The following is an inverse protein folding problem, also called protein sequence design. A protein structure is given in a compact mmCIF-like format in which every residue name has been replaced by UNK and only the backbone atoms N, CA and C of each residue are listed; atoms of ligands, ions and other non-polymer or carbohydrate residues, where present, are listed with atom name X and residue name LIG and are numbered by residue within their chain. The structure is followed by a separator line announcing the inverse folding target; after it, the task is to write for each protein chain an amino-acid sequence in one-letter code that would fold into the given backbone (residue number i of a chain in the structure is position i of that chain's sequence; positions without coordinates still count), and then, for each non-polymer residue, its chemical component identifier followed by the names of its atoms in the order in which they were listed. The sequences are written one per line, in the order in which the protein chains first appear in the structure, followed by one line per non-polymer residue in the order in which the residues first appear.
data_IF_338276158154
#
_entry.id   IF_338276158154
#
_cell.length_a   1.000
_cell.length_b   1.000
_cell.length_c   1.000
_cell.angle_alpha   90.00
_cell.angle_beta   90.00
_cell.angle_gamma   90.00
#
_symmetry.space_group_name_H-M   'P 1'
#
loop_
_entity.id
_entity.type
_entity.pdbx_description
1 polymer ?
#
# COMPACT_ATOMS: atom_id res chain seq x y z
N UNK A 1 -61.20 17.72 -60.82
CA UNK A 1 -60.69 17.62 -62.38
C UNK A 1 -59.54 16.97 -62.07
N UNK A 2 -59.65 15.53 -61.89
CA UNK A 2 -59.48 14.41 -62.70
C UNK A 2 -58.61 13.83 -63.18
N UNK A 3 -57.88 12.42 -63.31
CA UNK A 3 -58.21 11.40 -62.90
C UNK A 3 -57.26 10.05 -62.91
N UNK A 4 -57.39 9.04 -62.56
CA UNK A 4 -56.66 7.89 -62.92
C UNK A 4 -56.39 7.29 -64.58
N UNK A 5 -55.98 6.30 -64.32
CA UNK A 5 -56.35 5.28 -64.87
C UNK A 5 -55.19 4.18 -64.87
N UNK A 6 -55.66 2.60 -64.49
CA UNK A 6 -54.79 1.67 -64.04
C UNK A 6 -54.90 0.83 -65.58
N UNK A 7 -53.89 0.36 -66.42
CA UNK A 7 -53.79 -0.42 -67.63
C UNK A 7 -52.59 -1.63 -67.22
N UNK A 8 -53.01 -2.69 -66.76
CA UNK A 8 -52.38 -4.39 -67.12
C UNK A 8 -52.70 -4.68 -68.66
N UNK A 9 -51.80 -5.29 -69.07
CA UNK A 9 -51.29 -6.69 -69.88
C UNK A 9 -50.22 -6.35 -70.78
N UNK A 10 -49.74 -7.69 -71.10
CA UNK A 10 -49.96 -8.77 -71.43
C UNK A 10 -48.88 -9.57 -71.21
N UNK A 11 -48.65 -10.76 -70.80
CA UNK A 11 -47.74 -12.16 -70.76
C UNK A 11 -46.97 -12.05 -72.42
N UNK A 12 -46.12 -12.03 -72.20
CA UNK A 12 -45.44 -13.22 -73.35
C UNK A 12 -44.14 -13.67 -72.78
N UNK A 13 -44.65 -15.42 -72.73
CA UNK A 13 -43.82 -16.23 -71.79
C UNK A 13 -42.72 -16.63 -72.79
N UNK A 14 -40.98 -15.99 -72.07
CA UNK A 14 -39.88 -16.40 -72.46
C UNK A 14 -39.14 -17.65 -71.47
N UNK A 15 -39.45 -19.19 -72.32
CA UNK A 15 -38.60 -20.01 -71.52
C UNK A 15 -37.03 -19.48 -70.71
N UNK A 16 -36.57 -19.10 -69.86
CA UNK A 16 -35.45 -19.26 -69.41
C UNK A 16 -34.92 -20.27 -69.09
N UNK A 17 -33.70 -21.36 -69.81
CA UNK A 17 -32.94 -22.35 -69.64
C UNK A 17 -32.66 -21.87 -67.80
N UNK A 18 -32.42 -22.65 -66.79
CA UNK A 18 -31.94 -22.33 -65.58
C UNK A 18 -30.56 -23.29 -65.77
N UNK A 19 -29.39 -22.04 -66.04
CA UNK A 19 -28.06 -22.94 -65.92
C UNK A 19 -27.70 -23.22 -64.40
N UNK A 20 -27.84 -24.24 -64.32
CA UNK A 20 -27.64 -24.77 -62.93
C UNK A 20 -26.20 -24.41 -63.16
N UNK A 21 -25.36 -23.62 -62.34
CA UNK A 21 -23.97 -23.03 -61.80
C UNK A 21 -23.88 -23.93 -60.67
N UNK A 22 -23.31 -25.22 -60.48
CA UNK A 22 -22.50 -26.27 -59.44
C UNK A 22 -21.63 -24.63 -59.21
N UNK A 23 -21.89 -24.39 -57.93
CA UNK A 23 -20.47 -24.09 -57.09
C UNK A 23 -20.34 -25.16 -56.44
N UNK A 24 -19.34 -25.67 -56.85
CA UNK A 24 -18.70 -26.14 -55.91
C UNK A 24 -17.96 -25.20 -54.92
N UNK A 25 -18.47 -25.83 -53.88
CA UNK A 25 -18.26 -25.07 -52.62
C UNK A 25 -16.19 -26.10 -52.28
N UNK A 26 -15.35 -25.49 -52.08
CA UNK A 26 -14.35 -25.83 -51.51
C UNK A 26 -14.56 -26.46 -50.57
N UNK A 27 -14.40 -27.69 -50.48
CA UNK A 27 -13.77 -28.68 -49.47
C UNK A 27 -12.97 -27.83 -48.82
N UNK A 28 -12.86 -28.21 -47.42
CA UNK A 28 -12.04 -28.02 -46.15
C UNK A 28 -11.01 -28.68 -46.50
N UNK A 29 -10.44 -29.15 -47.11
CA UNK A 29 -9.00 -30.15 -47.53
C UNK A 29 -7.48 -29.67 -47.29
N UNK A 30 -7.38 -29.40 -45.97
CA UNK A 30 -6.09 -29.44 -44.97
C UNK A 30 -4.96 -28.13 -45.82
N UNK A 31 -5.47 -27.02 -45.30
CA UNK A 31 -4.04 -26.18 -45.08
C UNK A 31 -3.16 -26.89 -44.26
N UNK A 32 -2.25 -27.80 -44.72
CA UNK A 32 -0.68 -28.47 -44.02
C UNK A 32 0.19 -27.34 -44.70
N UNK A 33 0.48 -26.39 -43.91
CA UNK A 33 1.30 -25.37 -44.33
C UNK A 33 2.48 -26.30 -43.90
N UNK A 34 3.29 -26.68 -44.74
CA UNK A 34 4.50 -27.32 -44.95
C UNK A 34 5.80 -25.90 -44.76
N UNK A 35 6.37 -25.58 -43.35
CA UNK A 35 7.21 -24.32 -43.44
C UNK A 35 8.39 -24.67 -43.67
N UNK A 36 9.43 -23.73 -44.00
CA UNK A 36 11.10 -24.21 -44.33
C UNK A 36 11.47 -25.50 -45.28
N UNK A 37 10.34 -26.13 -45.62
CA UNK A 37 10.50 -27.22 -46.84
C UNK A 37 10.51 -28.77 -45.82
N UNK A 38 10.24 -28.44 -44.78
CA UNK A 38 10.31 -29.18 -43.37
C UNK A 38 9.21 -30.23 -43.35
N UNK A 39 9.27 -31.51 -42.71
CA UNK A 39 8.15 -32.37 -42.88
C UNK A 39 7.35 -32.27 -41.20
N UNK A 40 7.55 -30.82 -40.59
CA UNK A 40 6.70 -30.34 -39.54
C UNK A 40 4.99 -29.96 -39.34
N UNK A 41 4.34 -30.00 -39.53
CA UNK A 41 2.90 -29.22 -40.07
C UNK A 41 2.71 -28.77 -38.57
N UNK A 42 2.59 -27.49 -38.65
CA UNK A 42 1.97 -26.77 -37.45
C UNK A 42 1.07 -26.35 -37.89
N UNK A 43 -0.28 -26.41 -37.17
CA UNK A 43 -1.49 -26.68 -37.38
C UNK A 43 -2.78 -25.33 -36.50
N UNK A 44 -3.85 -25.29 -37.14
CA UNK A 44 -4.36 -24.77 -35.94
C UNK A 44 -4.14 -23.39 -35.35
N UNK A 45 -4.42 -22.78 -34.17
CA UNK A 45 -4.50 -21.75 -33.15
C UNK A 45 -2.52 -21.42 -33.29
N UNK A 46 -1.91 -22.32 -33.43
CA UNK A 46 -0.40 -22.63 -33.02
C UNK A 46 0.14 -21.49 -34.70
N UNK A 47 -0.89 -22.10 -35.54
CA UNK A 47 -0.49 -21.84 -37.11
C UNK A 47 -0.74 -20.31 -37.00
N UNK A 48 -1.77 -20.04 -37.12
CA UNK A 48 -2.69 -19.13 -36.95
C UNK A 48 -1.68 -17.93 -36.32
N UNK A 49 -0.77 -18.43 -35.05
CA UNK A 49 -0.04 -16.99 -34.47
C UNK A 49 1.51 -17.37 -35.26
N UNK A 50 1.60 -18.22 -35.72
CA UNK A 50 3.12 -18.36 -36.03
C UNK A 50 2.81 -17.64 -37.55
N UNK A 51 2.05 -17.40 -38.13
CA UNK A 51 1.80 -16.72 -39.19
C UNK A 51 1.92 -15.35 -38.83
N UNK A 52 0.83 -14.98 -37.41
CA UNK A 52 0.92 -13.76 -37.42
C UNK A 52 2.39 -12.98 -36.95
N UNK A 53 3.25 -13.69 -36.57
CA UNK A 53 4.44 -13.70 -36.32
C UNK A 53 5.43 -13.95 -36.99
N UNK A 54 5.27 -13.74 -38.79
CA UNK A 54 5.77 -13.77 -39.79
C UNK A 54 6.50 -14.99 -40.14
N UNK A 55 5.92 -16.28 -39.30
CA UNK A 55 6.77 -17.53 -39.63
C UNK A 55 7.88 -17.74 -39.42
N UNK A 56 8.65 -18.13 -40.70
CA UNK A 56 10.23 -18.30 -40.54
C UNK A 56 11.00 -16.97 -40.07
N UNK A 57 10.15 -15.87 -40.70
CA UNK A 57 10.94 -14.99 -40.45
C UNK A 57 11.16 -14.72 -38.75
N UNK A 58 10.22 -14.93 -38.14
CA UNK A 58 10.08 -14.29 -36.47
C UNK A 58 11.64 -14.75 -35.74
N UNK A 59 11.76 -14.18 -34.34
CA UNK A 59 12.35 -15.18 -33.82
C UNK A 59 12.78 -16.61 -33.23
N UNK A 60 11.31 -17.26 -33.91
CA UNK A 60 11.23 -18.90 -33.78
C UNK A 60 11.82 -19.30 -34.75
N UNK A 61 12.26 -18.85 -35.68
CA UNK A 61 12.51 -19.39 -36.56
C UNK A 61 11.95 -20.97 -37.66
N UNK A 62 12.16 -21.94 -38.11
CA UNK A 62 11.82 -22.93 -38.32
C UNK A 62 11.13 -23.72 -37.71
N UNK A 63 9.86 -24.76 -38.00
CA UNK A 63 9.64 -25.59 -36.97
C UNK A 63 10.17 -26.61 -36.87
N UNK A 64 10.30 -27.42 -36.21
CA UNK A 64 11.51 -28.72 -35.50
C UNK A 64 10.33 -29.97 -34.87
N UNK A 65 9.18 -29.66 -34.58
CA UNK A 65 8.19 -30.54 -34.77
C UNK A 65 6.87 -30.13 -35.23
N UNK A 66 5.62 -31.41 -35.07
CA UNK A 66 4.40 -30.55 -35.65
C UNK A 66 3.97 -30.64 -34.12
N UNK A 67 3.03 -30.03 -33.92
CA UNK A 67 1.95 -30.21 -32.85
C UNK A 67 1.89 -31.32 -32.00
N UNK A 68 2.14 -31.13 -30.71
CA UNK A 68 2.32 -32.09 -29.40
C UNK A 68 1.44 -31.94 -28.77
N UNK A 69 0.56 -33.22 -28.20
CA UNK A 69 0.20 -32.63 -26.71
C UNK A 69 1.16 -31.84 -25.30
N UNK A 70 1.02 -31.40 -24.82
CA UNK A 70 1.92 -31.30 -23.21
C UNK A 70 1.34 -32.18 -22.72
N UNK A 71 2.36 -32.79 -21.93
CA UNK A 71 2.50 -33.82 -20.89
C UNK A 71 1.78 -33.64 -19.75
N UNK A 72 0.84 -32.77 -19.37
CA UNK A 72 0.03 -32.32 -18.78
C UNK A 72 -1.50 -32.35 -19.29
N UNK A 73 -1.56 -32.57 -20.27
CA UNK A 73 -3.23 -33.14 -21.20
C UNK A 73 -3.86 -31.82 -21.17
N UNK A 74 -3.43 -30.80 -21.06
CA UNK A 74 -4.21 -29.67 -21.10
C UNK A 74 -4.13 -28.79 -22.18
N UNK A 75 -3.03 -28.95 -22.81
CA UNK A 75 -2.58 -27.92 -24.09
C UNK A 75 -1.92 -28.41 -25.18
N UNK A 76 -1.64 -28.03 -25.87
CA UNK A 76 -1.03 -28.08 -27.37
C UNK A 76 0.29 -27.02 -27.55
N UNK A 77 1.49 -28.05 -27.73
CA UNK A 77 2.88 -27.42 -28.28
C UNK A 77 3.11 -27.70 -29.84
N UNK A 78 3.72 -26.57 -30.08
CA UNK A 78 5.12 -26.67 -31.55
C UNK A 78 6.22 -26.02 -30.79
N UNK A 79 7.68 -26.63 -31.43
CA UNK A 79 8.57 -26.25 -30.69
C UNK A 79 9.23 -26.07 -32.26
N UNK A 80 9.92 -24.93 -32.21
CA UNK A 80 10.54 -24.16 -33.69
C UNK A 80 12.22 -24.32 -32.72
N UNK A 81 12.91 -23.47 -33.60
CA UNK A 81 14.91 -23.29 -33.37
C UNK A 81 15.14 -22.33 -32.72
N UNK A 82 14.01 -21.07 -32.57
CA UNK A 82 14.48 -20.37 -31.16
C UNK A 82 13.50 -19.98 -30.18
N UNK A 83 12.55 -21.42 -30.35
CA UNK A 83 11.39 -21.05 -28.94
C UNK A 83 10.52 -22.19 -29.39
N UNK A 84 9.27 -22.20 -28.60
CA UNK A 84 7.62 -22.87 -28.72
C UNK A 84 6.49 -22.02 -29.10
N UNK A 85 5.65 -22.40 -29.09
CA UNK A 85 4.24 -21.56 -29.10
C UNK A 85 3.69 -22.67 -28.35
N UNK A 86 3.01 -22.26 -27.51
CA UNK A 86 1.94 -22.83 -26.55
C UNK A 86 0.35 -22.45 -26.52
N UNK A 87 -0.44 -23.69 -26.80
CA UNK A 87 -2.09 -23.33 -26.88
C UNK A 87 -2.63 -23.96 -25.71
N UNK A 88 -3.82 -23.36 -25.47
CA UNK A 88 -5.07 -24.30 -24.28
C UNK A 88 -6.25 -23.24 -24.82
N UNK A 89 -7.25 -24.04 -24.52
CA UNK A 89 -8.52 -23.65 -25.11
C UNK A 89 -8.54 -21.91 -23.83
N UNK A 90 -8.08 -21.98 -22.50
CA UNK A 90 -8.49 -20.56 -21.63
C UNK A 90 -7.31 -19.68 -21.93
N UNK A 91 -5.93 -19.57 -22.61
CA UNK A 91 -4.86 -19.10 -22.81
C UNK A 91 -5.01 -18.55 -24.01
N UNK A 92 -5.24 -19.57 -25.10
CA UNK A 92 -5.05 -19.41 -26.75
C UNK A 92 -3.65 -19.65 -26.83
N UNK A 93 -3.02 -19.45 -28.35
CA UNK A 93 -1.89 -19.41 -28.47
C UNK A 93 -0.36 -18.54 -28.38
N UNK A 94 0.53 -18.76 -27.68
CA UNK A 94 1.50 -17.78 -27.17
C UNK A 94 2.76 -18.10 -27.10
N UNK A 95 3.71 -18.01 -28.04
CA UNK A 95 4.88 -17.62 -28.40
C UNK A 95 6.18 -17.59 -26.91
N UNK A 96 7.05 -18.32 -26.60
CA UNK A 96 7.72 -18.19 -25.94
C UNK A 96 9.05 -18.75 -26.18
N UNK A 97 10.08 -17.96 -25.85
CA UNK A 97 11.49 -17.90 -26.38
C UNK A 97 12.53 -17.25 -25.53
N UNK A 98 14.04 -17.26 -26.07
CA UNK A 98 14.93 -16.52 -24.75
C UNK A 98 14.99 -16.94 -23.90
N UNK A 99 15.60 -15.56 -22.84
CA UNK A 99 15.97 -15.64 -21.69
C UNK A 99 14.31 -16.31 -20.64
N UNK A 100 12.95 -15.32 -21.29
CA UNK A 100 12.38 -15.68 -20.60
C UNK A 100 11.79 -17.42 -20.67
N UNK A 101 12.13 -17.41 -21.90
CA UNK A 101 11.61 -19.18 -22.06
C UNK A 101 12.54 -19.96 -21.24
N UNK A 102 13.66 -20.00 -20.88
CA UNK A 102 15.14 -20.50 -20.04
C UNK A 102 14.49 -20.45 -18.67
N UNK A 103 14.23 -19.65 -18.37
CA UNK A 103 13.93 -19.18 -17.04
C UNK A 103 12.43 -19.95 -16.77
N UNK A 104 11.49 -20.05 -17.96
CA UNK A 104 10.35 -21.14 -17.36
C UNK A 104 10.37 -22.45 -17.44
N UNK A 105 11.07 -22.54 -18.73
CA UNK A 105 11.85 -24.16 -18.50
C UNK A 105 12.33 -24.71 -17.14
N UNK A 106 13.22 -24.20 -16.45
CA UNK A 106 13.76 -24.35 -15.06
C UNK A 106 12.68 -24.34 -14.13
N UNK A 107 11.49 -23.59 -14.34
CA UNK A 107 10.23 -23.43 -13.28
C UNK A 107 9.52 -25.36 -13.61
N UNK A 108 10.00 -26.03 -14.48
CA UNK A 108 8.93 -26.87 -14.77
C UNK A 108 8.03 -26.81 -16.37
N UNK A 109 8.43 -25.82 -17.30
CA UNK A 109 7.23 -25.43 -17.79
C UNK A 109 5.76 -25.43 -17.71
N UNK A 110 4.50 -25.69 -18.74
CA UNK A 110 3.47 -26.17 -18.23
C UNK A 110 2.81 -26.91 -16.84
N UNK A 111 3.84 -27.71 -16.51
CA UNK A 111 3.87 -28.82 -16.04
C UNK A 111 4.07 -27.70 -14.50
N UNK A 112 4.98 -26.83 -14.05
CA UNK A 112 4.95 -25.89 -12.93
C UNK A 112 4.13 -24.94 -12.24
N UNK A 113 4.41 -23.93 -11.36
CA UNK A 113 3.85 -23.16 -10.76
C UNK A 113 3.78 -22.33 -11.42
N UNK A 114 4.12 -21.66 -12.98
CA UNK A 114 4.15 -20.60 -13.63
C UNK A 114 2.57 -21.32 -14.86
N UNK A 115 2.68 -22.17 -14.79
CA UNK A 115 1.30 -23.00 -15.87
C UNK A 115 2.04 -21.93 -17.38
N UNK A 116 0.94 -21.95 -18.05
CA UNK A 116 1.00 -21.90 -19.51
C UNK A 116 0.97 -20.54 -19.66
N UNK A 117 1.42 -19.99 -20.69
CA UNK A 117 1.61 -18.55 -21.16
C UNK A 117 0.34 -17.83 -21.54
N UNK A 118 -0.28 -16.76 -21.19
CA UNK A 118 -1.16 -16.26 -21.54
C UNK A 118 -1.19 -14.67 -22.03
N UNK A 119 0.04 -14.58 -22.28
CA UNK A 119 0.45 -13.51 -23.08
C UNK A 119 1.18 -13.88 -24.17
N UNK A 120 1.90 -12.71 -25.35
CA UNK A 120 3.37 -12.94 -25.74
C UNK A 120 3.88 -11.74 -24.97
N UNK A 121 5.64 -12.12 -25.50
CA UNK A 121 6.51 -11.05 -24.71
C UNK A 121 6.09 -9.72 -25.00
N UNK A 122 5.72 -9.13 -23.85
CA UNK A 122 6.22 -7.41 -23.79
C UNK A 122 7.69 -7.11 -23.84
N UNK A 123 7.16 -5.67 -24.40
CA UNK A 123 8.60 -4.57 -24.05
C UNK A 123 7.90 -3.90 -22.91
N UNK A 124 8.93 -3.70 -22.01
CA UNK A 124 8.49 -2.62 -20.92
C UNK A 124 8.76 -1.46 -21.84
N UNK A 125 7.93 -0.20 -20.48
CA UNK A 125 7.98 0.91 -20.83
C UNK A 125 9.46 1.72 -20.82
N UNK A 126 10.63 1.21 -20.32
CA UNK A 126 11.78 1.82 -20.28
C UNK A 126 12.78 1.37 -21.32
N UNK A 127 11.71 0.69 -22.53
CA UNK A 127 12.21 0.31 -23.78
C UNK A 127 13.20 -1.03 -23.75
N UNK A 128 13.37 -1.83 -22.88
CA UNK A 128 14.72 -2.60 -22.66
C UNK A 128 14.08 -4.14 -21.86
N UNK A 129 13.79 -3.50 -21.10
CA UNK A 129 13.22 -4.57 -19.89
C UNK A 129 11.89 -5.61 -21.07
N UNK A 130 12.04 -7.00 -20.71
CA UNK A 130 10.99 -7.77 -21.16
C UNK A 130 10.13 -8.53 -20.08
N UNK A 131 8.81 -8.58 -20.27
CA UNK A 131 8.34 -9.59 -19.30
C UNK A 131 6.83 -10.14 -20.57
N UNK A 132 6.42 -11.81 -19.31
CA UNK A 132 5.54 -12.40 -20.06
C UNK A 132 4.62 -12.71 -19.24
N UNK A 133 3.78 -12.56 -19.09
CA UNK A 133 2.49 -13.31 -18.08
C UNK A 133 2.15 -15.11 -18.32
N UNK A 134 2.38 -15.29 -17.33
CA UNK A 134 1.70 -17.23 -17.16
C UNK A 134 0.25 -17.05 -16.11
N UNK A 135 0.13 -18.14 -16.42
CA UNK A 135 -1.30 -18.02 -15.11
C UNK A 135 -1.02 -17.96 -13.80
N UNK A 136 -0.21 -18.22 -13.56
CA UNK A 136 0.61 -18.36 -12.22
C UNK A 136 1.16 -17.42 -11.84
N UNK A 137 1.72 -16.32 -12.98
CA UNK A 137 2.58 -14.92 -11.90
C UNK A 137 3.05 -14.24 -13.45
N UNK A 138 4.22 -13.65 -13.71
CA UNK A 138 4.88 -13.33 -14.50
C UNK A 138 6.12 -13.01 -14.68
N UNK A 139 7.16 -13.75 -15.43
CA UNK A 139 8.46 -13.72 -15.42
C UNK A 139 9.18 -12.44 -16.61
N UNK A 140 10.32 -11.42 -15.98
CA UNK A 140 11.07 -10.37 -16.19
C UNK A 140 12.22 -10.65 -16.10
N UNK A 141 12.39 -10.09 -17.47
CA UNK A 141 14.18 -10.02 -18.02
C UNK A 141 14.51 -8.70 -18.57
N UNK A 142 16.00 -8.16 -17.72
CA UNK A 142 15.59 -7.00 -18.16
C UNK A 142 17.68 -7.11 -18.54
N UNK A 143 17.88 -6.52 -20.20
CA UNK A 143 19.31 -6.97 -20.55
C UNK A 143 20.77 -6.43 -20.33
N UNK A 144 20.36 -5.45 -19.11
CA UNK A 144 21.71 -5.15 -18.20
C UNK A 144 22.20 -5.62 -17.62
N UNK A 145 21.03 -7.02 -17.31
CA UNK A 145 20.80 -8.05 -15.77
C UNK A 145 21.79 -9.01 -16.59
N UNK A 146 22.69 -9.19 -15.52
CA UNK A 146 23.41 -10.93 -16.03
C UNK A 146 22.84 -11.68 -14.93
N UNK A 147 21.78 -11.63 -14.41
CA UNK A 147 21.31 -12.62 -13.38
C UNK A 147 19.95 -13.42 -14.18
N UNK A 148 19.70 -13.17 -15.28
CA UNK A 148 18.97 -13.66 -16.24
C UNK A 148 17.37 -13.12 -15.62
N UNK A 149 16.60 -13.72 -16.38
CA UNK A 149 15.09 -13.56 -16.02
C UNK A 149 14.09 -13.88 -14.86
N UNK A 150 13.59 -13.34 -14.00
CA UNK A 150 12.68 -13.81 -13.01
C UNK A 150 11.37 -14.13 -12.58
N UNK A 151 11.07 -14.96 -12.02
CA UNK A 151 9.44 -14.87 -12.01
C UNK A 151 9.11 -13.94 -10.66
N UNK A 152 7.88 -13.36 -10.85
CA UNK A 152 7.37 -12.57 -9.94
C UNK A 152 5.42 -12.78 -9.78
N UNK A 153 4.88 -13.14 -8.50
CA UNK A 153 3.92 -14.30 -8.28
C UNK A 153 3.51 -13.80 -6.88
N UNK A 154 1.84 -13.72 -7.22
CA UNK A 154 1.64 -14.11 -5.55
C UNK A 154 1.62 -12.52 -4.53
N UNK A 155 1.71 -12.99 -3.56
CA UNK A 155 1.55 -11.78 -2.54
C UNK A 155 3.33 -10.75 -2.18
N UNK A 156 3.91 -11.53 -3.24
CA UNK A 156 5.40 -10.32 -3.30
C UNK A 156 5.07 -9.27 -4.68
N UNK A 157 4.41 -9.87 -5.51
CA UNK A 157 3.92 -9.35 -6.84
C UNK A 157 3.00 -8.71 -6.68
N UNK A 158 2.16 -8.82 -5.84
CA UNK A 158 1.34 -7.89 -5.03
C UNK A 158 1.54 -6.62 -4.63
N UNK A 159 2.24 -6.94 -3.62
CA UNK A 159 3.07 -5.70 -3.00
C UNK A 159 3.95 -4.65 -3.85
N UNK A 160 4.33 -5.67 -5.01
CA UNK A 160 5.56 -5.23 -5.89
C UNK A 160 4.69 -3.88 -6.73
N UNK A 161 3.71 -4.64 -7.33
CA UNK A 161 2.55 -4.10 -8.29
C UNK A 161 1.76 -2.65 -7.25
N UNK A 162 1.80 -2.64 -6.29
CA UNK A 162 0.92 -1.63 -5.06
C UNK A 162 2.17 -0.67 -5.62
N UNK A 163 3.67 -0.97 -5.40
CA UNK A 163 5.00 0.39 -5.67
C UNK A 163 4.96 0.30 -7.38
N UNK A 164 4.20 0.03 -7.69
CA UNK A 164 4.53 0.77 -9.32
C UNK A 164 5.45 0.16 -10.28
N UNK A 165 5.88 -1.44 -9.83
CA UNK A 165 6.12 -2.44 -9.98
C UNK A 165 7.27 -2.09 -10.93
N UNK A 166 8.71 -2.62 -11.99
CA UNK A 166 9.76 -1.52 -12.57
C UNK A 166 9.77 -0.59 -12.28
N UNK A 167 9.01 0.15 -12.67
CA UNK A 167 9.09 1.95 -12.55
C UNK A 167 8.79 2.49 -11.28
N UNK A 168 8.72 1.46 -9.68
CA UNK A 168 8.61 1.86 -9.12
C UNK A 168 9.76 1.59 -7.84
N UNK A 169 10.01 2.24 -6.63
CA UNK A 169 11.12 2.10 -5.99
C UNK A 169 11.85 0.99 -5.40
N UNK A 170 11.37 -0.23 -6.21
CA UNK A 170 12.07 -1.04 -6.18
C UNK A 170 12.93 -1.89 -7.36
N UNK A 171 12.45 -1.20 -8.44
CA UNK A 171 13.17 -1.65 -10.13
C UNK A 171 12.80 -3.16 -10.28
N UNK A 172 13.72 -3.36 -11.20
CA UNK A 172 13.38 -4.70 -11.65
C UNK A 172 13.85 -5.98 -10.61
N UNK A 173 13.07 -7.48 -10.68
CA UNK A 173 13.77 -8.71 -9.49
C UNK A 173 14.80 -8.86 -10.07
N UNK A 174 15.68 -9.09 -8.95
CA UNK A 174 17.30 -9.60 -9.31
C UNK A 174 17.54 -10.87 -8.71
N UNK A 175 16.35 -11.68 -8.63
CA UNK A 175 16.45 -13.09 -7.49
C UNK A 175 15.18 -13.52 -7.74
N UNK A 176 15.04 -14.99 -8.19
CA UNK A 176 13.86 -16.26 -7.70
C UNK A 176 13.43 -15.97 -6.24
N UNK A 177 12.01 -15.69 -5.70
CA UNK A 177 11.73 -15.81 -4.71
C UNK A 177 12.27 -17.32 -3.94
N UNK A 178 12.41 -16.99 -2.28
CA UNK A 178 13.05 -17.78 -1.79
C UNK A 178 12.14 -17.89 -0.91
N UNK A 179 11.85 -18.80 0.18
CA UNK A 179 11.55 -19.23 1.53
C UNK A 179 12.32 -18.12 2.10
N UNK A 180 11.67 -17.69 3.82
CA UNK A 180 12.46 -17.67 5.19
C UNK A 180 13.49 -18.57 5.81
N UNK A 181 14.40 -18.51 6.63
CA UNK A 181 14.97 -19.88 7.20
C UNK A 181 13.93 -20.33 8.07
N UNK A 182 12.47 -19.76 8.39
CA UNK A 182 11.25 -20.84 9.47
C UNK A 182 10.36 -20.44 8.59
N UNK A 183 9.59 -21.36 9.05
CA UNK A 183 7.97 -20.99 8.03
C UNK A 183 7.18 -19.82 8.14
N UNK A 184 7.32 -19.19 10.02
CA UNK A 184 6.93 -18.06 9.63
C UNK A 184 7.65 -16.77 9.27
N UNK A 185 8.96 -17.17 8.57
CA UNK A 185 9.72 -15.92 8.01
C UNK A 185 9.05 -16.04 6.55
N UNK A 186 7.97 -16.57 6.43
CA UNK A 186 7.26 -16.50 4.47
C UNK A 186 8.18 -16.78 3.69
N UNK A 187 8.15 -15.76 2.61
CA UNK A 187 9.10 -15.48 1.71
C UNK A 187 9.42 -14.29 1.16
N UNK A 188 10.72 -14.24 0.42
CA UNK A 188 11.30 -12.79 0.24
C UNK A 188 11.71 -12.64 -1.51
N UNK A 189 11.91 -11.94 -2.33
CA UNK A 189 12.96 -11.75 -3.46
C UNK A 189 13.20 -10.52 -3.68
N UNK A 190 14.73 -10.69 -3.53
CA UNK A 190 15.60 -9.32 -3.95
C UNK A 190 15.06 -8.33 -5.35
N UNK A 191 14.96 -7.28 -4.97
CA UNK A 191 14.94 -6.27 -6.33
C UNK A 191 16.00 -5.35 -6.40
N UNK A 192 16.59 -4.73 -7.32
CA UNK A 192 17.79 -3.97 -7.97
C UNK A 192 17.80 -2.75 -6.75
N UNK A 193 16.95 -2.60 -5.71
CA UNK A 193 16.77 -1.37 -5.14
C UNK A 193 16.77 -1.85 -3.36
N UNK A 194 16.13 -3.15 -3.29
CA UNK A 194 16.08 -3.92 -2.04
C UNK A 194 15.28 -5.11 -1.88
N UNK A 195 15.11 -5.60 -0.73
CA UNK A 195 13.83 -7.09 -0.99
C UNK A 195 12.50 -6.32 -0.78
N UNK A 196 11.80 -7.63 -1.44
CA UNK A 196 10.34 -7.48 -1.33
C UNK A 196 10.04 -9.03 -0.58
N UNK A 197 9.80 -8.89 0.95
CA UNK A 197 8.96 -10.65 1.42
C UNK A 197 7.35 -10.19 1.79
N UNK A 198 7.34 -11.24 2.31
CA UNK A 198 5.45 -11.25 2.74
C UNK A 198 5.52 -12.57 3.36
N UNK A 199 5.11 -12.21 4.79
CA UNK A 199 4.99 -13.81 6.00
C UNK A 199 3.77 -14.36 5.64
N UNK A 200 2.99 -15.38 5.83
CA UNK A 200 1.88 -15.88 6.67
C UNK A 200 1.23 -15.07 7.31
N UNK A 201 0.05 -14.52 7.57
CA UNK A 201 -1.09 -13.94 8.30
C UNK A 201 -0.88 -12.94 8.60
N UNK A 202 0.38 -12.03 7.80
CA UNK A 202 0.57 -10.45 7.32
C UNK A 202 -0.87 -9.73 6.96
N UNK A 203 -1.76 -9.12 7.36
CA UNK A 203 -2.90 -8.41 7.25
C UNK A 203 -2.66 -6.39 7.02
N UNK A 204 -2.59 -5.99 6.03
CA UNK A 204 -3.12 -4.64 6.05
C UNK A 204 -3.96 -3.99 7.24
N UNK A 205 -3.11 -2.70 8.13
CA UNK A 205 -3.58 -2.85 9.41
C UNK A 205 -4.92 -1.45 9.11
N UNK A 206 -6.43 -1.38 9.00
CA UNK A 206 -7.43 -0.30 9.03
C UNK A 206 -6.55 0.60 9.81
N UNK A 207 -6.61 0.90 11.36
CA UNK A 207 -6.67 1.58 11.74
C UNK A 207 -4.95 2.45 11.58
N UNK A 208 -3.88 2.16 10.67
CA UNK A 208 -3.30 2.94 10.27
C UNK A 208 -3.78 3.93 9.29
N UNK A 209 -4.17 3.29 8.25
CA UNK A 209 -4.88 4.39 7.08
C UNK A 209 -6.04 5.38 7.69
N UNK A 210 -6.35 4.87 8.34
CA UNK A 210 -7.36 6.06 9.36
C UNK A 210 -6.19 6.86 10.06
N UNK A 211 -5.79 6.68 11.06
CA UNK A 211 -4.84 7.39 11.28
C UNK A 211 -4.00 8.38 10.41
N UNK A 212 -3.18 7.49 9.68
CA UNK A 212 -2.59 8.39 8.50
C UNK A 212 -3.51 9.87 7.70
N UNK A 213 -4.97 9.25 7.47
CA UNK A 213 -5.96 9.94 6.65
C UNK A 213 -5.98 11.21 7.47
N UNK A 214 -6.23 11.13 8.81
CA UNK A 214 -6.98 12.39 9.67
C UNK A 214 -5.53 13.11 9.75
N UNK A 215 -4.12 12.47 10.32
CA UNK A 215 -3.28 13.33 10.80
C UNK A 215 -1.96 13.58 10.50
N UNK A 216 -1.65 12.73 9.56
CA UNK A 216 -0.67 12.82 8.52
C UNK A 216 -0.80 13.37 7.21
N UNK A 217 -2.21 13.49 6.56
CA UNK A 217 -2.44 13.75 5.21
C UNK A 217 -3.04 15.32 5.11
N UNK A 218 -3.07 15.85 6.57
CA UNK A 218 -3.38 17.10 7.05
C UNK A 218 -4.92 17.68 6.50
N UNK A 219 -6.06 16.77 6.52
CA UNK A 219 -7.52 16.58 6.53
C UNK A 219 -8.22 17.54 7.98
N UNK A 220 -8.14 18.85 8.20
CA UNK A 220 -9.06 19.35 9.16
C UNK A 220 -10.71 19.36 9.01
N UNK A 221 -11.07 19.25 10.12
CA UNK A 221 -12.17 19.22 9.85
C UNK A 221 -12.44 21.34 9.94
N UNK A 222 -13.79 21.71 9.65
CA UNK A 222 -13.54 23.11 10.06
C UNK A 222 -13.62 23.70 11.53
N UNK A 223 -12.95 24.68 11.63
CA UNK A 223 -12.34 25.07 13.14
C UNK A 223 -11.26 24.69 13.46
N UNK A 224 -10.77 23.41 12.64
CA UNK A 224 -9.48 22.73 13.31
C UNK A 224 -8.31 23.32 12.52
N UNK A 225 -7.52 23.37 13.15
CA UNK A 225 -5.91 23.51 12.66
C UNK A 225 -4.76 22.15 12.26
N UNK A 226 -4.64 21.71 11.21
CA UNK A 226 -3.47 20.80 10.82
C UNK A 226 -2.22 21.35 9.99
N UNK A 227 -1.39 20.76 10.37
CA UNK A 227 0.29 20.69 9.34
C UNK A 227 0.44 19.75 9.19
N UNK A 228 1.20 19.29 8.49
CA UNK A 228 2.22 18.25 8.09
C UNK A 228 3.78 18.37 7.58
N UNK A 229 4.45 18.12 7.45
CA UNK A 229 6.05 18.33 7.19
C UNK A 229 6.56 16.72 7.54
N UNK A 230 7.44 16.92 6.81
CA UNK A 230 8.80 15.89 6.62
C UNK A 230 10.17 16.69 7.65
N UNK A 231 10.26 15.99 8.85
CA UNK A 231 10.73 16.62 9.54
C UNK A 231 11.67 15.61 10.89
N UNK A 232 11.67 14.39 10.11
CA UNK A 232 12.18 13.74 11.01
C UNK A 232 13.37 12.75 10.09
N UNK A 233 14.65 11.55 10.20
CA UNK A 233 14.86 10.88 9.32
C UNK A 233 13.78 9.51 9.13
N UNK A 234 14.04 9.10 7.55
CA UNK A 234 13.09 7.70 7.78
C UNK A 234 13.56 7.05 8.74
N UNK A 235 12.81 6.28 9.48
CA UNK A 235 12.99 4.92 10.34
C UNK A 235 12.76 3.89 9.73
N UNK A 236 13.71 2.60 9.95
CA UNK A 236 13.51 1.28 9.27
C UNK A 236 11.70 0.70 9.85
N UNK A 237 11.49 1.23 11.31
CA UNK A 237 10.36 1.37 11.69
C UNK A 237 8.74 1.78 10.88
N UNK A 238 7.76 0.58 10.63
CA UNK A 238 6.74 1.22 9.64
C UNK A 238 5.17 1.10 10.38
N UNK A 239 4.87 2.49 11.07
CA UNK A 239 4.16 2.38 11.68
C UNK A 239 3.46 4.54 11.96
N UNK A 240 2.40 4.52 12.90
CA UNK A 240 1.92 5.43 13.13
C UNK A 240 1.69 5.83 14.22
N UNK A 241 2.79 6.58 15.27
CA UNK A 241 2.98 6.84 16.52
C UNK A 241 2.14 8.21 17.34
N UNK A 242 1.59 8.11 17.81
CA UNK A 242 0.42 9.06 18.09
C UNK A 242 0.53 9.37 19.66
N UNK A 243 0.95 10.80 19.34
CA UNK A 243 0.57 11.84 20.82
C UNK A 243 -0.72 12.47 20.86
N UNK A 244 -1.48 12.44 22.06
CA UNK A 244 -3.12 13.09 22.02
C UNK A 244 -2.86 13.69 23.41
N UNK A 245 -3.03 14.85 23.86
CA UNK A 245 -3.21 15.58 24.97
C UNK A 245 -4.45 15.63 25.45
N UNK A 246 -5.62 15.93 26.12
CA UNK A 246 -6.84 16.47 26.24
C UNK A 246 -7.06 16.55 27.73
N UNK A 247 -8.11 17.25 28.16
CA UNK A 247 -8.95 17.13 29.70
C UNK A 247 -9.25 16.42 30.08
N UNK A 248 -9.15 15.28 31.04
CA UNK A 248 -9.91 14.06 31.36
C UNK A 248 -10.76 14.83 32.53
N UNK A 249 -11.97 13.85 33.00
CA UNK A 249 -13.14 14.16 33.61
C UNK A 249 -12.71 13.76 34.92
N UNK A 250 -12.91 15.24 35.10
CA UNK A 250 -12.46 15.56 36.77
C UNK A 250 -13.98 16.06 37.69
N UNK A 251 -14.51 16.91 36.60
CA UNK A 251 -16.20 17.15 37.46
C UNK A 251 -17.17 17.14 35.69
N UNK A 252 -18.43 17.59 36.58
CA UNK A 252 -19.22 17.67 35.43
C UNK A 252 -18.85 18.62 34.73
N UNK A 253 -18.87 20.14 34.63
CA UNK A 253 -18.41 21.20 33.80
C UNK A 253 -16.68 20.33 33.04
N UNK A 254 -15.77 19.98 33.40
CA UNK A 254 -14.78 19.50 32.47
C UNK A 254 -14.96 18.04 31.94
N UNK A 255 -16.40 16.72 32.35
CA UNK A 255 -16.39 16.23 31.49
C UNK A 255 -17.40 16.97 30.12
N UNK A 256 -18.02 17.89 30.56
CA UNK A 256 -18.88 18.69 29.22
C UNK A 256 -17.77 19.16 28.28
N UNK A 257 -16.57 19.84 28.95
CA UNK A 257 -15.17 20.27 27.99
C UNK A 257 -14.35 19.51 27.38
N UNK A 258 -14.07 18.73 28.20
CA UNK A 258 -13.28 17.48 27.64
C UNK A 258 -14.15 16.47 26.98
N UNK A 259 -15.53 16.82 26.18
CA UNK A 259 -16.12 15.81 25.43
C UNK A 259 -16.54 14.56 26.05
N UNK A 260 -16.87 14.23 27.07
CA UNK A 260 -16.91 13.15 28.06
C UNK A 260 -15.77 12.21 27.71
N UNK A 261 -14.35 12.85 27.50
CA UNK A 261 -13.00 11.83 26.34
C UNK A 261 -12.63 10.96 27.29
N UNK A 262 -12.45 9.47 27.38
CA UNK A 262 -11.54 8.96 28.30
C UNK A 262 -10.64 8.27 26.81
N UNK A 263 -10.22 7.51 27.53
CA UNK A 263 -8.57 7.09 26.74
C UNK A 263 -9.18 6.04 25.66
N UNK A 264 -8.52 5.79 24.57
CA UNK A 264 -9.38 5.42 23.29
C UNK A 264 -7.98 5.03 22.77
N UNK A 265 -8.66 3.64 21.81
CA UNK A 265 -7.36 3.29 20.78
C UNK A 265 -8.39 4.10 19.09
N UNK A 266 -8.98 4.36 18.89
CA UNK A 266 -9.95 4.73 17.96
C UNK A 266 -9.19 5.99 17.46
N UNK A 267 -8.37 5.87 16.38
CA UNK A 267 -7.15 7.08 15.47
C UNK A 267 -8.07 8.35 15.70
N UNK A 268 -9.43 8.34 15.21
CA UNK A 268 -10.27 9.39 14.91
C UNK A 268 -10.56 10.20 16.36
N UNK A 269 -10.83 9.83 17.17
CA UNK A 269 -10.55 9.95 18.71
C UNK A 269 -10.44 11.12 18.97
N UNK A 270 -11.54 12.48 19.35
CA UNK A 270 -11.28 13.94 19.81
C UNK A 270 -9.99 13.68 20.55
N UNK A 271 -9.34 14.86 20.66
CA UNK A 271 -8.37 15.80 21.24
C UNK A 271 -7.88 17.15 21.39
N UNK A 272 -7.73 17.74 22.48
CA UNK A 272 -7.33 19.29 22.08
C UNK A 272 -5.91 19.57 21.31
N UNK A 273 -4.97 18.30 21.61
CA UNK A 273 -4.07 18.42 19.91
C UNK A 273 -3.46 16.73 19.59
N UNK A 274 -2.87 16.62 18.26
CA UNK A 274 -2.48 15.43 18.14
C UNK A 274 -1.40 15.60 17.44
N UNK A 275 -0.58 14.76 18.10
CA UNK A 275 1.09 14.98 16.80
C UNK A 275 1.08 13.03 16.64
N UNK A 276 1.19 13.16 15.26
CA UNK A 276 1.31 11.95 14.80
C UNK A 276 2.93 11.91 13.92
N UNK A 277 3.12 10.64 14.11
CA UNK A 277 4.46 10.56 13.39
C UNK A 277 4.62 9.08 12.76
N UNK A 278 4.75 9.24 11.70
CA UNK A 278 5.26 8.44 10.31
C UNK A 278 6.47 7.81 10.36
N UNK A 279 6.94 7.05 11.12
CA UNK A 279 8.12 6.41 11.77
C UNK A 279 8.84 5.80 9.88
N UNK A 280 8.21 5.77 8.93
CA UNK A 280 8.74 5.26 7.60
C UNK A 280 9.25 5.96 6.70
N UNK A 281 7.89 7.03 7.08
CA UNK A 281 8.34 8.65 6.03
C UNK A 281 9.05 9.59 6.92
N UNK A 282 9.12 9.65 8.27
CA UNK A 282 9.50 10.26 9.09
C UNK A 282 8.71 11.74 8.72
N UNK A 283 7.34 11.90 8.06
CA UNK A 283 6.46 12.82 7.77
C UNK A 283 6.21 12.76 9.45
N UNK A 284 5.26 14.01 9.49
CA UNK A 284 5.20 14.42 11.30
C UNK A 284 3.78 15.26 10.56
N UNK A 285 2.45 15.15 11.58
CA UNK A 285 1.54 15.92 11.62
C UNK A 285 0.90 16.44 12.55
N UNK A 286 0.56 17.70 12.80
CA UNK A 286 -0.11 18.04 13.87
C UNK A 286 -1.23 18.50 13.77
N UNK A 287 -2.34 18.42 14.28
CA UNK A 287 -3.40 18.12 14.28
C UNK A 287 -4.21 19.15 16.07
N UNK A 288 -5.19 20.01 15.69
CA UNK A 288 -5.34 20.33 16.81
C UNK A 288 -6.55 20.84 16.65
N UNK A 289 -7.85 20.43 17.28
CA UNK A 289 -9.20 20.53 17.04
C UNK A 289 -9.42 21.71 18.26
N UNK A 290 -10.14 22.20 17.06
CA UNK A 290 -11.35 23.14 17.86
C UNK A 290 -12.45 22.61 18.97
N UNK A 291 -12.57 23.48 20.19
CA UNK A 291 -13.10 23.26 21.13
C UNK A 291 -14.37 23.36 21.64
N UNK A 292 -15.40 22.64 21.92
CA UNK A 292 -16.13 22.75 22.10
C UNK A 292 -17.02 22.30 23.55
N UNK A 293 -17.98 22.97 23.91
CA UNK A 293 -18.63 22.86 25.38
C UNK A 293 -20.02 22.27 25.14
N UNK A 294 -20.24 21.33 25.49
CA UNK A 294 -21.18 19.78 25.49
C UNK A 294 -21.98 19.63 24.12
N UNK A 295 -21.08 19.93 23.05
CA UNK A 295 -21.01 19.64 21.62
C UNK A 295 -21.73 21.10 21.19
N UNK A 296 -22.54 22.05 22.15
CA UNK A 296 -22.90 23.16 21.22
C UNK A 296 -22.87 24.72 20.77
N UNK A 297 -21.66 24.44 21.71
CA UNK A 297 -20.74 25.67 21.71
C UNK A 297 -19.26 25.79 21.54
N UNK A 298 -19.02 25.80 20.19
CA UNK A 298 -17.51 25.71 19.67
C UNK A 298 -16.80 26.98 19.37
N UNK A 299 -15.20 26.84 19.86
CA UNK A 299 -14.45 27.84 18.97
C UNK A 299 -13.66 27.33 18.26
N UNK A 300 -13.04 28.03 17.11
CA UNK A 300 -11.80 27.72 16.55
C UNK A 300 -10.42 27.36 17.00
N UNK A 301 -9.85 26.16 16.72
CA UNK A 301 -9.01 26.35 16.89
C UNK A 301 -7.76 27.65 16.74
N UNK A 302 -7.09 28.02 17.72
CA UNK A 302 -5.80 29.12 17.81
C UNK A 302 -4.85 28.80 16.53
N UNK A 303 -4.20 29.21 15.94
CA UNK A 303 -3.30 29.97 14.81
C UNK A 303 -2.35 28.64 15.31
N UNK A 304 -1.80 27.77 14.55
CA UNK A 304 -0.82 26.80 14.67
C UNK A 304 0.53 27.49 14.32
N UNK A 305 1.66 27.36 14.57
CA UNK A 305 3.08 27.68 14.33
C UNK A 305 4.30 27.02 15.11
N UNK A 306 5.55 26.46 14.04
CA UNK A 306 6.56 25.75 14.35
C UNK A 306 7.29 26.46 14.69
N UNK A 307 7.62 26.56 16.23
CA UNK A 307 8.90 27.96 16.76
C UNK A 307 9.43 27.00 17.69
N UNK A 308 10.74 26.85 18.36
CA UNK A 308 11.75 26.34 18.98
C UNK A 308 11.32 27.21 20.34
N UNK A 309 10.30 28.04 20.66
CA UNK A 309 9.90 28.75 21.35
C UNK A 309 9.05 28.05 22.34
N UNK A 310 8.13 26.81 22.15
CA UNK A 310 7.55 25.95 22.35
C UNK A 310 7.57 25.53 23.19
N UNK A 311 9.01 24.91 23.26
CA UNK A 311 9.71 24.36 24.98
C UNK A 311 9.92 25.05 26.11
N UNK A 312 9.45 26.65 25.89
CA UNK A 312 9.89 27.79 27.22
C UNK A 312 8.82 28.37 27.10
N UNK A 313 7.47 27.90 26.79
CA UNK A 313 5.83 28.50 27.11
C UNK A 313 5.32 28.20 28.30
N UNK A 314 4.97 28.49 29.32
CA UNK A 314 4.23 28.12 30.39
C UNK A 314 2.82 28.92 30.20
N UNK A 315 1.61 28.01 30.97
CA UNK A 315 0.97 28.61 31.42
C UNK A 315 0.27 30.19 31.86
N UNK A 316 1.83 30.84 31.77
CA UNK A 316 1.79 31.98 32.64
C UNK A 316 1.78 33.33 31.11
N UNK A 317 2.03 32.49 30.17
CA UNK A 317 2.61 33.50 29.17
C UNK A 317 1.11 33.65 28.21
N UNK A 318 1.05 35.02 28.16
CA UNK A 318 -0.24 35.73 26.88
C UNK A 318 -0.05 35.44 25.77
N UNK A 319 0.08 34.49 24.78
CA UNK A 319 0.27 33.85 23.79
C UNK A 319 -0.94 33.92 23.37
N UNK A 320 -1.29 33.38 21.88
CA UNK A 320 -2.81 33.31 21.48
C UNK A 320 -2.59 32.43 20.16
N UNK A 321 -1.82 31.77 20.09
CA UNK A 321 -1.46 31.12 19.24
C UNK A 321 -0.71 29.23 19.92
N UNK A 322 -0.60 28.70 18.90
CA UNK A 322 -0.37 27.49 19.30
C UNK A 322 0.83 27.03 18.55
N UNK A 323 1.61 26.39 19.48
CA UNK A 323 2.96 26.45 19.14
C UNK A 323 3.63 24.62 18.95
N UNK A 324 4.40 24.44 18.35
CA UNK A 324 5.39 23.05 18.35
C UNK A 324 6.55 22.80 17.95
N UNK A 325 7.40 22.32 18.34
CA UNK A 325 8.73 21.84 17.64
C UNK A 325 8.87 20.40 17.92
N UNK A 326 9.56 19.80 16.45
CA UNK A 326 9.78 18.66 16.40
C UNK A 326 11.24 18.27 15.96
N UNK A 327 12.36 17.57 16.54
CA UNK A 327 13.69 17.28 15.61
C UNK A 327 13.82 16.25 16.22
N UNK A 328 15.09 15.53 15.65
CA UNK A 328 15.46 14.01 15.32
C UNK A 328 15.90 13.79 17.27
N UNK A 329 16.11 12.76 17.97
CA UNK A 329 16.45 12.33 18.93
C UNK A 329 16.97 11.05 19.20
N UNK A 330 18.41 10.52 19.73
CA UNK A 330 18.69 9.53 20.04
C UNK A 330 18.80 8.60 18.89
N UNK A 331 18.54 7.14 18.65
CA UNK A 331 18.87 6.08 18.04
C UNK A 331 17.65 6.33 16.57
N UNK A 332 17.48 7.26 16.12
CA UNK A 332 16.43 7.09 15.24
C UNK A 332 14.71 7.57 16.19
N UNK A 333 14.91 8.62 17.26
CA UNK A 333 13.57 8.63 18.05
C UNK A 333 13.19 10.23 17.59
N UNK A 334 12.30 11.15 18.51
CA UNK A 334 11.55 12.44 18.21
C UNK A 334 11.29 13.29 19.50
N UNK A 335 11.98 14.21 19.60
CA UNK A 335 11.79 14.97 20.47
C UNK A 335 10.33 16.05 20.00
N UNK A 336 9.53 16.17 20.83
CA UNK A 336 8.84 17.11 20.00
C UNK A 336 8.25 18.18 21.30
N UNK A 337 8.06 19.11 20.89
CA UNK A 337 7.61 19.70 22.19
C UNK A 337 6.74 21.10 21.75
N UNK A 338 5.35 20.62 22.26
CA UNK A 338 3.69 21.44 22.33
C UNK A 338 3.57 22.12 23.39
N UNK A 339 2.94 23.23 22.62
CA UNK A 339 2.64 24.54 23.65
C UNK A 339 0.90 25.03 22.97
N UNK A 340 0.20 24.49 23.64
CA UNK A 340 -1.72 24.51 22.92
C UNK A 340 -2.52 25.01 23.77
N UNK A 341 -2.97 26.31 23.34
CA UNK A 341 -3.94 26.85 23.34
C UNK A 341 -5.62 26.71 23.66
N UNK A 342 -6.39 26.61 24.42
CA UNK A 342 -7.91 26.47 24.50
C UNK A 342 -8.61 27.52 24.38
N UNK A 343 -9.24 27.25 23.03
CA UNK A 343 -10.50 27.83 22.40
C UNK A 343 -11.29 28.52 23.02
N UNK A 344 -11.19 28.42 24.35
CA UNK A 344 -12.35 29.02 25.47
C UNK A 344 -11.67 30.22 25.90
N UNK A 345 -9.93 30.62 25.82
CA UNK A 345 -9.71 31.42 26.01
C UNK A 345 -10.46 32.74 26.75
N UNK A 346 -11.33 33.72 25.38
CA UNK A 346 -11.99 34.71 25.49
C UNK A 346 -13.62 34.56 25.32
N UNK A 347 -13.69 33.50 25.88
CA UNK A 347 -15.28 32.93 26.14
C UNK A 347 -16.41 33.55 26.54
N UNK A 348 -16.04 34.64 27.54
CA UNK A 348 -17.03 35.05 28.55
C UNK A 348 -17.47 34.73 29.72
N UNK A 349 -16.84 33.78 29.95
CA UNK A 349 -17.39 32.52 31.13
C UNK A 349 -15.73 32.83 31.97
N UNK A 350 -16.09 33.39 33.23
CA UNK A 350 -14.65 33.92 34.29
C UNK A 350 -14.33 32.16 34.41
N UNK A 351 -15.12 31.18 34.65
CA UNK A 351 -14.70 30.34 35.11
C UNK A 351 -13.76 29.22 33.83
N UNK A 352 -13.39 29.67 32.48
CA UNK A 352 -12.76 29.61 31.42
C UNK A 352 -11.89 30.33 30.91
N UNK A 353 -11.73 31.53 30.97
CA UNK A 353 -10.58 32.15 31.14
C UNK A 353 -9.35 31.85 31.12
N UNK A 354 -9.30 30.50 32.79
CA UNK A 354 -8.19 30.31 32.93
C UNK A 354 -8.11 28.71 32.81
N UNK A 355 -8.64 28.20 31.62
CA UNK A 355 -8.64 27.05 30.87
C UNK A 355 -7.44 26.50 30.68
N UNK A 356 -6.40 27.68 30.43
CA UNK A 356 -4.74 27.12 30.06
C UNK A 356 -4.73 26.69 29.06
N UNK A 357 -3.30 26.67 28.91
CA UNK A 357 -1.92 26.42 27.77
C UNK A 357 -1.71 24.77 28.32
N UNK A 358 -2.15 24.09 27.59
CA UNK A 358 -1.14 22.56 27.61
C UNK A 358 -0.23 22.66 27.31
N UNK A 359 0.95 22.56 27.87
CA UNK A 359 2.44 22.26 27.68
C UNK A 359 3.12 20.80 27.48
N UNK A 360 3.69 20.54 26.80
CA UNK A 360 3.92 18.91 27.30
C UNK A 360 5.75 18.44 26.18
N UNK A 361 6.95 18.12 26.82
CA UNK A 361 7.76 17.73 25.87
C UNK A 361 8.14 16.18 25.87
N UNK A 362 8.08 15.58 25.01
CA UNK A 362 8.01 14.22 24.23
C UNK A 362 9.33 13.61 23.95
N UNK A 363 9.91 12.77 24.80
CA UNK A 363 10.82 12.06 23.99
C UNK A 363 10.49 10.76 23.75
N UNK A 364 10.29 10.54 22.11
CA UNK A 364 10.44 9.23 21.73
C UNK A 364 11.27 8.39 21.46
N UNK A 365 11.50 7.14 21.99
CA UNK A 365 12.54 6.58 21.17
C UNK A 365 12.50 4.91 20.87
N UNK A 366 12.24 4.87 19.04
CA UNK A 366 12.24 3.50 18.95
C UNK A 366 13.28 2.38 19.46
N UNK A 367 13.46 1.33 20.52
CA UNK A 367 14.25 0.42 21.04
C UNK A 367 13.94 -0.62 19.75
N UNK A 368 16.09 -0.54 19.50
CA UNK A 368 16.22 -1.09 18.07
C UNK A 368 15.46 -2.23 17.46
N UNK A 369 14.92 -1.68 16.00
CA UNK A 369 14.67 -2.75 14.71
C UNK A 369 16.16 -3.91 14.56
N UNK A 370 15.44 -4.86 14.95
CA UNK A 370 16.61 -6.20 14.51
C UNK A 370 16.16 -6.38 12.81
N UNK A 371 16.54 -5.82 11.55
CA UNK A 371 16.00 -6.23 9.96
C UNK A 371 16.00 -7.96 10.25
N UNK A 372 16.93 -8.80 10.92
CA UNK A 372 16.87 -10.47 10.94
C UNK A 372 15.29 -10.56 11.34
N UNK A 373 14.80 -10.06 12.64
CA UNK A 373 13.73 -10.65 12.86
C UNK A 373 12.17 -9.99 12.65
N UNK A 374 11.81 -9.67 11.52
CA UNK A 374 11.06 -9.21 10.71
C UNK A 374 9.14 -8.99 10.68
N UNK A 375 9.75 -10.26 11.73
CA UNK A 375 7.67 -10.69 11.84
C UNK A 375 7.47 -10.13 12.94
N UNK A 376 7.42 -9.73 13.95
CA UNK A 376 7.47 -9.31 15.23
C UNK A 376 7.35 -7.99 15.11
N UNK A 377 6.28 -6.85 14.65
CA UNK A 377 6.22 -5.37 14.09
C UNK A 377 6.47 -5.01 16.20
N UNK A 378 6.68 -5.72 16.78
CA UNK A 378 7.13 -5.00 18.50
C UNK A 378 8.38 -4.38 18.56
N UNK A 379 7.98 -2.86 17.61
CA UNK A 379 8.71 -1.88 17.62
C UNK A 379 8.23 -1.43 19.43
N UNK A 380 8.67 -1.67 20.56
CA UNK A 380 8.80 -0.85 21.62
C UNK A 380 9.80 0.99 22.14
N UNK A 381 8.22 1.52 22.44
CA UNK A 381 9.07 3.05 22.40
C UNK A 381 9.19 3.60 24.06
N UNK A 382 10.47 3.68 24.19
CA UNK A 382 10.99 4.45 25.65
C UNK A 382 10.15 5.89 25.73
N UNK A 383 8.90 6.02 26.08
CA UNK A 383 8.09 7.12 26.30
C UNK A 383 8.46 7.80 27.55
N UNK A 384 9.18 9.25 27.35
CA UNK A 384 9.42 10.60 28.77
C UNK A 384 8.64 11.13 28.18
N UNK A 385 7.91 11.94 29.04
CA UNK A 385 7.56 13.56 29.30
C UNK A 385 7.52 14.40 30.33
N UNK A 386 7.88 15.59 30.36
CA UNK A 386 8.13 16.40 31.29
C UNK A 386 7.07 18.03 30.69
N UNK A 387 7.13 18.62 31.60
CA UNK A 387 6.08 19.69 31.64
C UNK A 387 4.87 19.87 31.88
N UNK A 388 4.43 18.80 32.41
CA UNK A 388 2.50 18.50 32.02
C UNK A 388 2.05 18.87 33.52
N UNK A 389 2.00 20.23 33.17
CA UNK A 389 0.68 21.15 34.04
C UNK A 389 -0.28 20.09 33.95
N UNK A 390 -0.75 19.18 34.34
CA UNK A 390 -0.97 17.87 33.99
C UNK A 390 -2.50 17.79 33.55
N UNK A 391 -2.31 17.67 31.66
CA UNK A 391 -3.49 17.27 30.83
C UNK A 391 -3.45 15.45 31.17
N UNK A 392 -4.59 14.82 30.53
CA UNK A 392 -4.24 13.34 29.93
C UNK A 392 -3.55 13.50 29.07
N UNK A 393 -2.67 11.99 28.99
CA UNK A 393 -2.03 12.24 27.48
C UNK A 393 -2.34 10.32 27.63
N UNK A 394 -2.08 10.29 26.11
CA UNK A 394 -1.99 8.64 25.38
C UNK A 394 -0.78 8.99 24.87
N UNK A 395 0.24 8.35 24.21
CA UNK A 395 0.92 7.63 23.53
C UNK A 395 0.26 6.52 22.46
N UNK A 396 -0.21 6.09 21.59
CA UNK A 396 -0.29 4.45 20.39
C UNK A 396 0.73 4.62 19.20
N UNK A 397 0.44 3.65 18.86
CA UNK A 397 1.80 3.06 17.73
C UNK A 397 0.48 1.96 17.29
N UNK A 398 0.07 2.81 15.60
CA UNK A 398 -0.60 2.08 14.73
C UNK A 398 0.43 1.45 13.71
N UNK A 399 1.00 -0.16 13.84
CA UNK A 399 1.84 -1.09 13.26
C UNK A 399 1.00 -0.87 11.68
N UNK A 400 1.86 -0.33 10.46
CA UNK A 400 1.77 -0.43 9.16
C UNK A 400 0.94 -1.94 9.21
N UNK A 401 1.08 -3.32 9.72
CA UNK A 401 0.69 -4.32 9.00
C UNK A 401 0.66 -5.66 10.42
N UNK A 402 -0.26 -6.19 10.48
CA UNK A 402 -0.71 -7.01 11.56
C UNK A 402 0.41 -8.44 11.04
N UNK A 403 0.91 -8.80 12.19
CA UNK A 403 1.16 -10.02 11.80
C UNK A 403 0.34 -11.47 11.74
N UNK A 404 -0.87 -11.37 12.44
CA UNK A 404 -2.15 -12.25 12.59
C UNK A 404 -3.13 -11.22 12.78
N UNK A 405 -4.61 -12.00 12.17
CA UNK A 405 -6.00 -11.75 12.30
C UNK A 405 -6.11 -11.58 13.75
N UNK A 406 -5.71 -11.88 14.87
CA UNK A 406 -5.61 -11.56 16.26
C UNK A 406 -4.88 -10.55 16.99
N UNK A 407 -3.87 -10.19 16.38
CA UNK A 407 -2.85 -9.46 16.77
C UNK A 407 -3.43 -7.98 17.16
N UNK A 408 -2.99 -7.16 17.89
CA UNK A 408 -4.10 -5.96 18.34
C UNK A 408 -3.62 -4.88 17.07
N UNK A 409 -4.43 -3.87 16.69
CA UNK A 409 -4.20 -3.12 15.56
C UNK A 409 -3.81 -1.63 16.07
N UNK A 410 -3.24 -1.73 17.35
CA UNK A 410 -2.80 -0.81 18.36
C UNK A 410 -2.11 -1.02 19.36
N UNK A 411 -1.14 -0.56 19.82
CA UNK A 411 -0.36 -0.95 21.28
C UNK A 411 -0.61 0.76 21.71
N UNK A 412 -0.27 0.18 22.71
CA UNK A 412 -0.49 1.29 23.97
C UNK A 412 1.19 1.47 24.50
N UNK A 413 1.56 2.70 23.74
CA UNK A 413 2.96 3.27 24.38
C UNK A 413 3.21 3.76 25.79
N UNK A 414 2.14 4.36 26.10
CA UNK A 414 1.95 4.69 27.92
C UNK A 414 0.66 5.92 27.67
N UNK A 415 0.33 6.05 29.21
CA UNK A 415 -0.92 6.88 29.42
C UNK A 415 -0.65 7.62 30.90
N UNK A 416 -0.78 8.69 30.86
CA UNK A 416 -0.72 9.39 31.96
C UNK A 416 -2.33 10.15 32.33
N UNK A 417 -2.99 9.70 33.30
CA UNK A 417 -4.28 10.43 33.66
C UNK A 417 -4.09 11.39 34.76
N UNK A 418 -4.65 12.70 34.24
CA UNK A 418 -4.93 13.37 35.63
C UNK A 418 -5.69 13.03 36.81
N UNK A 419 -5.43 13.54 37.65
CA UNK A 419 -5.97 13.57 39.18
C UNK A 419 -7.22 14.28 39.28
N UNK A 420 -6.84 15.55 39.48
CA UNK A 420 -7.82 16.91 39.62
C UNK A 420 -7.30 18.13 38.88
N UNK A 421 -8.20 18.86 38.32
CA UNK A 421 -7.93 19.99 37.57
C UNK A 421 -6.90 20.90 38.20
N UNK A 422 -6.80 20.91 39.61
CA UNK A 422 -5.47 21.45 40.54
C UNK A 422 -4.12 21.44 39.93
N UNK A 423 -4.20 20.40 39.41
CA UNK A 423 -2.74 19.65 38.55
C UNK A 423 -2.44 20.43 37.32
N UNK A 424 -3.70 21.08 37.12
CA UNK A 424 -3.09 22.12 35.74
C UNK A 424 -2.28 23.18 36.51
N UNK A 425 -2.15 23.33 37.55
CA UNK A 425 -1.46 24.80 38.30
C UNK A 425 -0.50 23.89 39.35
N UNK A 426 -0.22 22.83 39.13
CA UNK A 426 1.02 21.51 40.48
C UNK A 426 2.16 21.93 39.71
N UNK A 427 3.20 21.12 40.29
CA UNK A 427 4.75 21.06 39.91
C UNK A 427 4.67 20.36 38.46
N UNK A 428 5.72 20.54 37.73
CA UNK A 428 5.80 19.95 36.51
C UNK A 428 6.56 18.54 37.30
N UNK A 429 5.73 17.43 36.29
CA UNK A 429 6.15 15.93 36.79
C UNK A 429 7.18 15.69 35.90
N UNK A 430 8.36 14.36 35.45
CA UNK A 430 8.63 13.64 34.62
C UNK A 430 7.98 12.08 34.57
N UNK A 431 7.16 11.90 33.65
CA UNK A 431 6.69 10.40 33.79
C UNK A 431 7.43 10.01 32.38
N UNK A 432 7.69 8.90 33.23
CA UNK A 432 8.51 7.51 31.92
C UNK A 432 8.08 6.51 31.51
N UNK A 433 7.99 5.70 30.53
CA UNK A 433 7.59 4.22 30.17
C UNK A 433 8.61 3.55 30.21
N UNK A 434 9.54 2.26 30.12
CA UNK A 434 10.11 1.60 29.72
C UNK A 434 9.65 0.21 29.59
N UNK A 435 9.17 -0.28 28.31
CA UNK A 435 8.78 -1.28 28.13
C UNK A 435 8.34 -2.30 26.94
N UNK A 436 8.23 -3.78 27.15
CA UNK A 436 7.32 -4.33 25.94
C UNK A 436 5.97 -3.43 26.02
N UNK A 437 5.62 -4.28 25.15
CA UNK A 437 3.44 -3.81 24.73
C UNK A 437 3.09 -4.33 25.96
N UNK A 438 2.80 -3.94 27.10
CA UNK A 438 1.91 -4.93 28.48
C UNK A 438 0.99 -4.19 28.35
N UNK A 439 -0.40 -4.88 29.01
CA UNK A 439 -1.57 -4.52 29.00
C UNK A 439 -1.86 -3.44 29.92
N UNK A 440 -1.38 -3.03 31.03
CA UNK A 440 -1.07 -2.01 31.71
C UNK A 440 -0.15 -0.91 31.01
N UNK A 441 -0.99 -0.04 30.31
CA UNK A 441 0.16 1.44 29.60
C UNK A 441 0.51 2.59 30.66
N UNK A 442 0.35 2.36 31.79
CA UNK A 442 0.32 3.41 33.03
C UNK A 442 1.92 3.76 32.71
N UNK A 443 2.07 4.86 32.82
CA UNK A 443 3.50 5.59 32.93
C UNK A 443 3.64 6.09 34.68
N UNK A 444 4.89 5.80 34.88
CA UNK A 444 5.52 5.87 36.47
C UNK A 444 6.35 7.69 35.87
N UNK A 445 5.54 8.18 37.40
CA UNK A 445 5.85 9.77 37.91
C UNK A 445 6.56 10.15 38.60
N UNK A 446 7.01 10.99 38.34
CA UNK A 446 8.16 11.75 39.75
C UNK A 446 8.37 13.01 39.76
#
# INVERSE_FOLDING_TARGET
MMAHIKAMRRCGALAAAAVIVTVALPTAAEADSQYCGRPHWVLGAIQTKYDEMRGPDSPLGCPTSGEQTTPNGRGKFTTFEGGSIYWTSDTGAHPVWGKIREKWGQLGWEGGALGFPKSDEFTNSDGAGKRQEYEGGTVYWHPSRSNGAHPVWGKIGEKWGAADWEKGPYGYPVTDEAPGLRPEDGHSQQFENGPIGWAPGEADNPQWQRAGAKHIDGNANPGDQAQSATLLPKGADRGIVLVRGFIANTTKLYDEIGEHRSFSTAPEAGAKGTIAWDTATGRVGIYIEHSCIQLVHCWDAKPLARTSHAKENTDSNDIEQNEYWVEPYGNGGARIDVSLVNGFSRSGYPELMNAGRINATFWLTPRQYDPDKVINDTATFDVRTTKDKFPSWEVLRYPHLKPTSSAPEVHWLGRVGQTEIGDLKGVQHTCTRVGKNSDDPSMSCG
#
